data_IF_278261455973
#
_entry.id   IF_278261455973
#
_cell.length_a   1.000
_cell.length_b   1.000
_cell.length_c   1.000
_cell.angle_alpha   90.00
_cell.angle_beta   90.00
_cell.angle_gamma   90.00
#
_symmetry.space_group_name_H-M   'P 1'
#
loop_
_entity.id
_entity.type
_entity.pdbx_description
1 polymer ?
#
# COMPACT_ATOMS: atom_id res chain seq x y z
N UNK A 1 -12.35 21.92 33.99
CA UNK A 1 -11.15 22.06 33.41
C UNK A 1 -11.10 20.59 32.84
N UNK A 2 -10.89 20.84 31.54
CA UNK A 2 -11.25 19.76 30.44
C UNK A 2 -9.62 18.99 30.37
N UNK A 3 -9.55 17.89 31.42
CA UNK A 3 -7.60 17.50 31.14
C UNK A 3 -8.60 15.86 30.63
N UNK A 4 -7.67 15.38 29.63
CA UNK A 4 -7.52 13.76 29.59
C UNK A 4 -7.61 13.78 27.80
N UNK A 5 -7.96 14.30 26.89
CA UNK A 5 -8.27 14.00 25.51
C UNK A 5 -7.10 13.69 24.89
N UNK A 6 -6.20 13.70 24.42
CA UNK A 6 -4.46 13.94 24.01
C UNK A 6 -3.89 12.71 23.36
N UNK A 7 -3.93 11.73 23.90
CA UNK A 7 -3.02 10.40 23.67
C UNK A 7 -3.64 9.37 23.42
N UNK A 8 -4.85 8.97 23.44
CA UNK A 8 -5.24 7.59 23.21
C UNK A 8 -5.66 7.49 21.82
N UNK A 9 -5.21 6.39 20.79
CA UNK A 9 -5.40 6.36 20.17
C UNK A 9 -6.08 5.14 20.53
N UNK A 10 -7.64 4.83 19.74
CA UNK A 10 -8.84 4.18 20.01
C UNK A 10 -7.98 2.62 19.35
N UNK A 11 -7.28 1.45 19.67
CA UNK A 11 -6.80 0.42 19.46
C UNK A 11 -7.71 -0.41 18.09
N UNK A 12 -9.19 -0.42 17.99
CA UNK A 12 -9.82 -0.47 17.30
C UNK A 12 -10.47 -0.02 15.86
N UNK A 13 -10.04 1.16 16.17
CA UNK A 13 -10.21 1.89 14.97
C UNK A 13 -8.97 1.83 14.16
N UNK A 14 -7.67 1.61 14.83
CA UNK A 14 -6.54 1.67 13.94
C UNK A 14 -5.97 0.44 13.62
N UNK A 15 -7.06 -0.92 14.32
CA UNK A 15 -7.04 -2.29 13.75
C UNK A 15 -7.72 -2.06 12.76
N UNK A 16 -8.91 -1.48 12.06
CA UNK A 16 -9.87 -1.82 11.21
C UNK A 16 -8.82 -0.81 10.18
N UNK A 17 -8.31 0.11 10.21
CA UNK A 17 -7.78 0.75 9.33
C UNK A 17 -6.39 -0.16 9.08
N UNK A 18 -5.61 -0.55 9.93
CA UNK A 18 -4.60 -1.89 9.42
C UNK A 18 -4.97 -2.83 8.37
N UNK A 19 -6.20 -2.99 8.59
CA UNK A 19 -6.95 -4.36 7.74
C UNK A 19 -7.11 -3.90 6.40
N UNK A 20 -7.82 -2.52 6.51
CA UNK A 20 -8.13 -2.10 5.25
C UNK A 20 -7.37 -1.74 4.44
N UNK A 21 -5.86 -0.76 4.95
CA UNK A 21 -4.25 -0.97 3.83
C UNK A 21 -4.69 -2.37 3.79
N UNK A 22 -4.18 -3.12 4.10
CA UNK A 22 -3.91 -4.80 3.86
C UNK A 22 -4.62 -4.84 3.01
N UNK A 23 -6.13 -4.73 2.88
CA UNK A 23 -6.92 -5.43 1.46
C UNK A 23 -6.64 -4.33 0.66
N UNK A 24 -6.38 -3.38 0.48
CA UNK A 24 -5.86 -1.97 -0.56
C UNK A 24 -5.08 -2.98 -1.63
N UNK A 25 -3.96 -2.88 -0.81
CA UNK A 25 -2.72 -3.85 -0.99
C UNK A 25 -2.86 -4.98 -2.13
N UNK A 26 -3.68 -6.13 -1.30
CA UNK A 26 -3.80 -7.35 -1.73
C UNK A 26 -4.64 -7.09 -3.21
N UNK A 27 -5.91 -5.94 -3.05
CA UNK A 27 -6.45 -5.60 -4.28
C UNK A 27 -5.96 -5.11 -5.15
N UNK A 28 -5.13 -4.50 -5.06
CA UNK A 28 -3.88 -3.56 -6.40
C UNK A 28 -3.53 -4.79 -6.85
N UNK A 29 -2.83 -5.78 -5.99
CA UNK A 29 -1.94 -7.11 -6.45
C UNK A 29 -2.90 -8.03 -7.66
N UNK A 30 -4.17 -7.81 -7.11
CA UNK A 30 -4.92 -9.28 -7.66
C UNK A 30 -5.26 -7.98 -9.27
N UNK A 31 -5.46 -6.74 -8.92
CA UNK A 31 -5.66 -6.00 -10.42
C UNK A 31 -4.69 -6.41 -11.50
N UNK A 32 -3.79 -6.30 -10.83
CA UNK A 32 -2.28 -6.16 -11.56
C UNK A 32 -2.31 -7.41 -12.44
N UNK A 33 -2.63 -8.73 -11.55
CA UNK A 33 -2.63 -10.08 -12.46
C UNK A 33 -3.45 -10.17 -13.25
N UNK A 34 -4.93 -9.72 -13.02
CA UNK A 34 -6.01 -9.97 -14.32
C UNK A 34 -5.74 -8.94 -15.61
N UNK A 35 -5.48 -7.62 -15.19
CA UNK A 35 -4.86 -6.91 -16.31
C UNK A 35 -3.67 -7.65 -16.80
N UNK A 36 -2.61 -8.27 -16.31
CA UNK A 36 -1.45 -8.86 -16.92
C UNK A 36 -2.23 -9.92 -17.75
N UNK A 37 -3.18 -11.08 -16.98
CA UNK A 37 -3.79 -11.85 -17.83
C UNK A 37 -4.44 -11.70 -18.82
N UNK A 38 -5.53 -10.28 -18.94
CA UNK A 38 -5.81 -9.56 -19.91
C UNK A 38 -5.37 -9.32 -21.12
N UNK A 39 -4.14 -8.25 -20.89
CA UNK A 39 -3.29 -8.26 -22.02
C UNK A 39 -2.63 -8.78 -22.55
N UNK A 40 -1.99 -10.06 -21.83
CA UNK A 40 -1.58 -11.13 -22.65
C UNK A 40 -2.66 -12.14 -23.46
N UNK A 41 -3.50 -12.10 -23.15
CA UNK A 41 -4.85 -12.77 -24.30
C UNK A 41 -5.06 -11.92 -25.46
N UNK A 42 -4.19 -10.68 -25.75
CA UNK A 42 -4.30 -9.95 -27.10
C UNK A 42 -2.91 -10.38 -27.87
N UNK A 43 -2.27 -10.88 -27.10
CA UNK A 43 -0.99 -11.80 -28.27
C UNK A 43 -1.59 -12.50 -29.16
N UNK A 44 -1.01 -11.74 -30.36
CA UNK A 44 -1.23 -12.20 -31.71
C UNK A 44 -2.11 -11.67 -32.62
N UNK A 45 -2.82 -10.82 -31.61
CA UNK A 45 -3.93 -10.45 -32.21
C UNK A 45 -3.41 -9.57 -33.78
N UNK A 46 -2.45 -9.03 -34.18
CA UNK A 46 -1.90 -8.61 -35.38
C UNK A 46 -1.68 -9.28 -36.50
N UNK A 47 -2.25 -11.16 -36.27
CA UNK A 47 -1.79 -11.56 -36.97
C UNK A 47 -0.06 -12.22 -37.06
N UNK A 48 0.56 -13.25 -37.64
CA UNK A 48 1.67 -13.78 -37.85
C UNK A 48 2.64 -13.28 -39.04
N UNK A 49 2.29 -13.27 -40.18
CA UNK A 49 3.37 -13.19 -41.13
C UNK A 49 3.29 -12.73 -42.56
N UNK A 50 1.76 -11.79 -42.11
CA UNK A 50 1.13 -10.73 -43.60
C UNK A 50 1.88 -9.25 -43.47
N UNK A 51 2.05 -8.69 -44.23
CA UNK A 51 2.72 -7.26 -44.24
C UNK A 51 1.72 -6.60 -43.43
N UNK A 52 0.55 -6.69 -42.90
CA UNK A 52 0.37 -6.22 -41.93
C UNK A 52 0.99 -6.25 -40.53
N UNK A 53 0.85 -7.68 -39.89
CA UNK A 53 1.37 -7.75 -38.73
C UNK A 53 2.93 -7.68 -38.69
N UNK A 54 3.51 -7.87 -39.88
CA UNK A 54 5.00 -7.40 -39.55
C UNK A 54 5.21 -5.72 -39.31
N UNK A 55 4.02 -4.40 -39.61
CA UNK A 55 4.55 -3.64 -39.54
C UNK A 55 4.01 -3.12 -37.92
N UNK A 56 2.74 -3.85 -37.37
CA UNK A 56 2.07 -3.90 -36.42
C UNK A 56 2.46 -4.70 -35.09
N UNK A 57 3.42 -5.79 -35.53
CA UNK A 57 3.71 -6.55 -33.89
C UNK A 57 4.83 -5.73 -33.25
N UNK A 58 5.75 -4.76 -33.93
CA UNK A 58 6.51 -4.49 -32.95
C UNK A 58 6.11 -3.32 -32.26
N UNK A 59 4.98 -2.84 -32.80
CA UNK A 59 4.16 -1.45 -31.80
C UNK A 59 3.52 -2.01 -30.89
N UNK A 60 2.46 -3.07 -31.22
CA UNK A 60 2.09 -3.83 -30.06
C UNK A 60 2.84 -4.46 -28.82
N UNK A 61 4.03 -5.28 -29.14
CA UNK A 61 4.72 -5.91 -28.46
C UNK A 61 5.03 -4.67 -27.29
N UNK A 62 5.69 -2.95 -27.70
CA UNK A 62 5.79 -2.20 -26.92
C UNK A 62 4.85 -1.29 -25.90
N UNK A 63 3.32 -1.40 -26.88
CA UNK A 63 2.43 -1.16 -26.02
C UNK A 63 2.13 -1.67 -24.59
N UNK A 64 2.03 -3.11 -25.11
CA UNK A 64 1.93 -4.36 -24.04
C UNK A 64 2.85 -3.76 -23.01
N UNK A 65 3.94 -4.30 -23.19
CA UNK A 65 5.01 -4.10 -22.61
C UNK A 65 4.97 -2.75 -21.58
N UNK A 66 4.61 -1.54 -22.29
CA UNK A 66 4.62 -0.20 -21.25
C UNK A 66 3.26 -0.18 -20.76
N UNK A 67 2.12 -0.78 -20.92
CA UNK A 67 1.03 -1.07 -20.59
C UNK A 67 0.88 -1.85 -18.72
N UNK A 68 1.84 -2.91 -19.08
CA UNK A 68 2.07 -3.77 -18.03
C UNK A 68 3.04 -2.94 -17.03
N UNK A 69 4.20 -2.17 -17.62
CA UNK A 69 5.26 -1.70 -16.78
C UNK A 69 4.72 -0.32 -16.42
N UNK A 70 3.61 0.00 -16.85
CA UNK A 70 2.45 1.33 -15.84
C UNK A 70 1.61 0.43 -14.96
N UNK A 71 1.21 -0.16 -15.18
CA UNK A 71 -0.01 -0.83 -14.16
C UNK A 71 1.25 -1.46 -13.05
N UNK A 72 2.87 -1.58 -12.88
CA UNK A 72 3.18 -2.07 -12.06
C UNK A 72 3.17 -1.15 -11.17
N UNK A 73 3.86 -0.23 -12.19
CA UNK A 73 4.41 1.02 -11.39
C UNK A 73 3.26 1.83 -10.44
N UNK A 74 1.97 1.77 -11.19
CA UNK A 74 0.81 1.70 -10.28
C UNK A 74 0.58 1.59 -8.73
N UNK A 75 0.58 -0.12 -9.12
CA UNK A 75 0.38 -1.10 -7.87
C UNK A 75 1.79 -0.31 -7.09
N UNK A 76 2.87 -0.55 -7.20
CA UNK A 76 3.93 -0.41 -6.31
C UNK A 76 3.93 1.11 -5.98
N UNK A 77 3.34 1.84 -6.16
CA UNK A 77 2.83 3.06 -5.37
C UNK A 77 2.57 3.02 -4.35
N UNK A 78 0.95 2.15 -4.99
CA UNK A 78 -0.14 1.93 -3.76
C UNK A 78 0.10 1.24 -2.74
N UNK A 79 1.05 0.10 -2.92
CA UNK A 79 1.64 -0.49 -1.63
C UNK A 79 2.89 -0.02 -1.02
N UNK A 80 3.26 1.04 -1.44
CA UNK A 80 4.67 2.01 -0.89
C UNK A 80 3.51 2.88 -0.07
N UNK A 81 2.61 3.39 -0.35
CA UNK A 81 1.87 3.96 0.44
C UNK A 81 1.00 3.72 1.95
N UNK A 82 0.75 2.23 1.21
CA UNK A 82 0.32 1.64 2.20
C UNK A 82 1.11 1.41 3.18
N UNK A 83 2.35 0.48 2.88
CA UNK A 83 3.67 0.38 3.89
C UNK A 83 3.83 1.27 4.48
N UNK A 84 3.62 2.89 3.73
CA UNK A 84 4.54 4.18 4.72
C UNK A 84 3.71 4.74 5.77
N UNK A 85 2.05 4.27 5.55
CA UNK A 85 0.76 4.72 6.57
C UNK A 85 1.05 3.60 7.43
N UNK A 86 1.54 2.34 7.20
CA UNK A 86 1.71 1.41 8.57
C UNK A 86 2.96 1.53 9.54
N UNK A 87 4.18 2.20 8.43
CA UNK A 87 5.56 2.18 9.60
C UNK A 87 4.96 4.09 10.31
N UNK A 88 4.39 4.48 9.44
CA UNK A 88 3.85 5.59 10.62
C UNK A 88 2.87 5.56 11.86
N UNK A 89 1.92 4.32 11.54
CA UNK A 89 1.07 3.81 12.51
C UNK A 89 1.98 3.57 13.64
N UNK A 90 2.81 2.62 13.36
CA UNK A 90 3.84 1.39 14.03
C UNK A 90 4.91 3.08 15.13
N UNK A 91 5.48 4.09 14.35
CA UNK A 91 6.03 4.78 15.60
C UNK A 91 4.93 5.62 16.10
N UNK A 92 3.76 6.30 15.61
CA UNK A 92 2.70 6.49 16.36
C UNK A 92 2.49 5.95 17.69
N UNK A 93 2.17 4.64 17.94
CA UNK A 93 2.09 3.56 18.84
C UNK A 93 3.42 3.21 19.94
N UNK A 94 4.59 2.91 19.14
CA UNK A 94 5.74 3.21 19.94
C UNK A 94 5.81 4.45 20.56
N UNK A 95 5.53 5.71 20.25
CA UNK A 95 6.05 6.72 20.84
C UNK A 95 4.69 7.25 21.54
N UNK A 96 3.67 6.60 21.75
CA UNK A 96 2.69 6.71 22.47
C UNK A 96 3.08 5.55 24.13
N UNK A 97 3.54 4.42 23.89
CA UNK A 97 4.13 3.14 24.73
C UNK A 97 4.98 3.94 25.59
N UNK A 98 6.12 5.09 24.94
CA UNK A 98 7.34 5.43 25.67
C UNK A 98 6.99 6.73 26.38
N UNK A 99 6.27 7.39 26.14
CA UNK A 99 5.55 8.80 26.40
C UNK A 99 4.89 8.39 28.02
N UNK A 100 3.80 7.20 27.63
CA UNK A 100 3.22 6.49 29.14
C UNK A 100 3.89 5.74 30.28
N UNK A 101 5.34 5.27 29.68
CA UNK A 101 5.96 4.49 30.56
C UNK A 101 7.24 5.98 31.41
N UNK A 102 7.01 6.94 30.61
CA UNK A 102 7.76 8.01 31.22
C UNK A 102 7.14 8.43 32.08
N UNK A 103 5.57 9.16 32.07
CA UNK A 103 4.60 9.28 33.15
C UNK A 103 4.94 8.29 33.95
N UNK A 104 4.41 7.26 34.12
CA UNK A 104 4.27 5.99 34.95
C UNK A 104 5.37 6.20 36.13
N UNK A 105 6.57 5.95 35.11
CA UNK A 105 8.02 6.57 36.21
C UNK A 105 8.29 7.34 36.96
N UNK A 106 7.55 8.73 35.92
CA UNK A 106 7.69 10.06 37.08
C UNK A 106 6.81 10.02 37.72
N UNK A 107 5.77 9.37 38.42
CA UNK A 107 4.60 9.33 39.19
C UNK A 107 4.98 8.62 40.26
N UNK A 108 5.44 7.23 39.67
CA UNK A 108 6.25 6.31 41.09
C UNK A 108 7.45 6.77 41.81
N UNK A 109 7.85 8.11 41.28
CA UNK A 109 9.39 8.73 41.84
C UNK A 109 8.52 9.83 42.77
N UNK A 110 7.26 11.03 42.24
CA UNK A 110 6.88 11.66 43.03
C UNK A 110 6.18 11.34 44.47
N UNK A 111 5.63 9.99 44.78
CA UNK A 111 4.97 9.78 45.45
C UNK A 111 5.57 9.96 47.23
N UNK A 112 6.82 9.64 47.12
CA UNK A 112 7.59 9.51 48.31
C UNK A 112 8.47 10.99 49.05
N UNK A 113 7.09 11.75 49.57
CA UNK A 113 7.70 13.04 50.68
C UNK A 113 6.71 12.92 51.23
#
# INVERSE_FOLDING_TARGET
MAEGNAYYAEPDRLAAGVRQINAISSLAHEMLRDFTTTVNDTRGWPGRDDSFAQEVIPAELKERETAVQTGSSLVDAVVSVADGTMSNLSNIRSTQMGVMDSINSAGSRGGRH
#
